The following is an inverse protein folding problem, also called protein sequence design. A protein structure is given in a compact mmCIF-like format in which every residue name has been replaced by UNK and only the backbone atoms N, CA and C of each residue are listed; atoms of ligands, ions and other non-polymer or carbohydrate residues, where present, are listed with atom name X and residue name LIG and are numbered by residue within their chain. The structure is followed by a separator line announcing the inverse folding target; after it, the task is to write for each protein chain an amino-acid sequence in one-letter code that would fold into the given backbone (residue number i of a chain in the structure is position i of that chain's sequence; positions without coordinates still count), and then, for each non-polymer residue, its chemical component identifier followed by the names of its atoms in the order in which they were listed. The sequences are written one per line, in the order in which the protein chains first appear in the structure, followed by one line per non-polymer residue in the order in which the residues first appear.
data_IF_117444256039
#
_entry.id   IF_117444256039
#
_cell.length_a   1.000
_cell.length_b   1.000
_cell.length_c   1.000
_cell.angle_alpha   90.00
_cell.angle_beta   90.00
_cell.angle_gamma   90.00
#
_symmetry.space_group_name_H-M   'P 1'
#
loop_
_entity.id
_entity.type
_entity.pdbx_description
1 polymer ?
#
# COMPACT_ATOMS: atom_id res chain seq x y z
N UNK A 1 -20.12 -12.22 5.52
CA UNK A 1 -20.30 -12.20 3.96
C UNK A 1 -19.27 -11.06 3.32
N UNK A 2 -17.99 -11.92 2.64
CA UNK A 2 -17.20 -11.08 1.99
C UNK A 2 -18.24 -10.16 0.34
N UNK A 3 -18.50 -8.93 0.80
CA UNK A 3 -18.97 -8.17 -0.45
C UNK A 3 -18.53 -8.96 -1.57
N UNK A 4 -19.14 -9.20 -2.55
CA UNK A 4 -19.14 -9.26 -3.99
C UNK A 4 -17.67 -8.26 -4.55
N UNK A 5 -16.89 -8.61 -5.30
CA UNK A 5 -15.87 -7.48 -6.26
C UNK A 5 -16.76 -6.89 -7.13
N UNK A 6 -16.90 -5.37 -6.21
CA UNK A 6 -16.52 -4.33 -7.56
C UNK A 6 -15.99 -4.25 -8.05
N UNK A 7 -16.05 -5.35 -9.50
CA UNK A 7 -15.55 -5.07 -10.55
C UNK A 7 -14.45 -3.35 -10.52
N UNK A 8 -13.38 -3.53 -10.34
CA UNK A 8 -12.33 -2.31 -9.58
C UNK A 8 -11.75 -2.19 -11.06
N UNK A 9 -12.37 -2.14 -11.93
CA UNK A 9 -12.26 -1.80 -13.65
C UNK A 9 -11.42 -2.50 -14.21
N UNK A 10 -10.15 -3.37 -14.16
CA UNK A 10 -9.79 -4.67 -14.72
C UNK A 10 -9.99 -5.68 -14.95
N UNK A 11 -10.34 -6.26 -16.21
CA UNK A 11 -10.56 -7.27 -16.43
C UNK A 11 -10.07 -8.59 -15.94
N UNK A 12 -10.25 -9.91 -15.62
CA UNK A 12 -9.89 -11.21 -15.51
C UNK A 12 -8.98 -11.49 -16.24
N UNK A 13 -7.43 -12.12 -15.87
CA UNK A 13 -6.31 -12.02 -16.62
C UNK A 13 -5.82 -10.68 -17.47
N UNK A 14 -5.81 -9.46 -17.12
CA UNK A 14 -5.55 -8.48 -17.50
C UNK A 14 -4.30 -7.88 -16.66
N UNK A 15 -3.17 -7.63 -17.24
CA UNK A 15 -1.62 -7.29 -16.93
C UNK A 15 -1.30 -5.88 -16.08
N UNK A 16 -1.43 -5.73 -15.35
CA UNK A 16 -1.15 -4.25 -14.76
C UNK A 16 0.35 -3.79 -14.66
N UNK A 17 0.48 -2.82 -15.53
CA UNK A 17 1.67 -1.81 -15.60
C UNK A 17 2.37 -1.26 -14.35
N UNK A 18 3.54 -1.82 -13.89
CA UNK A 18 3.55 -1.22 -12.02
C UNK A 18 5.07 -1.07 -11.74
N UNK A 19 5.52 -0.17 -10.95
CA UNK A 19 6.60 0.58 -10.92
C UNK A 19 7.02 0.08 -9.33
N UNK A 20 8.41 0.20 -8.54
CA UNK A 20 8.48 -0.16 -7.67
C UNK A 20 10.17 0.52 -7.79
N UNK A 21 10.41 0.89 -6.57
CA UNK A 21 12.24 1.09 -6.10
C UNK A 21 12.73 -0.73 -5.30
N UNK A 22 13.78 -1.21 -6.03
CA UNK A 22 14.53 -2.25 -5.11
C UNK A 22 15.87 -2.18 -5.55
N UNK A 23 16.80 -2.80 -3.76
CA UNK A 23 17.94 -2.64 -3.90
C UNK A 23 18.68 -3.32 -4.59
N UNK A 24 19.86 -3.74 -5.08
CA UNK A 24 20.97 -4.75 -5.29
C UNK A 24 20.09 -6.11 -4.86
N UNK A 25 20.35 -6.49 -3.56
CA UNK A 25 20.00 -7.11 -2.61
C UNK A 25 18.89 -7.76 -2.99
N UNK A 26 17.80 -7.53 -3.65
CA UNK A 26 16.21 -7.61 -3.61
C UNK A 26 16.45 -8.28 -5.30
N UNK A 27 17.41 -7.47 -6.22
CA UNK A 27 16.93 -7.73 -7.39
C UNK A 27 18.16 -9.20 -8.04
N UNK A 28 19.07 -9.51 -6.99
CA UNK A 28 20.14 -10.88 -6.54
C UNK A 28 19.70 -11.40 -6.28
N UNK A 29 18.12 -11.57 -5.58
CA UNK A 29 17.11 -12.22 -4.76
C UNK A 29 16.08 -12.99 -5.95
N UNK A 30 15.91 -11.98 -6.78
CA UNK A 30 15.21 -12.75 -7.81
C UNK A 30 15.51 -12.75 -9.06
N UNK A 31 17.20 -12.69 -9.06
CA UNK A 31 18.12 -13.62 -10.38
C UNK A 31 18.75 -15.38 -9.31
N UNK A 32 18.70 -14.95 -8.43
CA UNK A 32 18.69 -16.38 -7.91
C UNK A 32 17.88 -17.30 -7.48
N UNK A 33 17.35 -16.96 -6.93
CA UNK A 33 15.53 -17.61 -6.49
C UNK A 33 14.63 -17.77 -7.37
N UNK A 34 14.56 -16.73 -8.58
CA UNK A 34 13.43 -16.44 -9.60
C UNK A 34 11.99 -15.53 -9.02
N UNK A 35 12.36 -14.94 -7.64
CA UNK A 35 11.59 -14.49 -6.97
C UNK A 35 12.43 -13.38 -5.64
N UNK A 36 11.77 -12.66 -4.93
CA UNK A 36 11.94 -11.95 -4.02
C UNK A 36 10.46 -11.86 -2.74
N UNK A 37 10.67 -11.88 -1.69
CA UNK A 37 9.89 -11.81 -0.92
C UNK A 37 10.36 -11.23 0.20
N UNK A 38 9.59 -10.32 1.06
CA UNK A 38 9.81 -9.89 2.39
C UNK A 38 9.50 -10.82 3.36
N UNK A 39 11.14 -10.67 4.06
CA UNK A 39 10.53 -11.22 5.46
C UNK A 39 10.31 -9.91 6.60
N UNK A 40 10.10 -9.97 7.84
CA UNK A 40 9.82 -8.95 8.68
C UNK A 40 10.69 -9.17 9.66
N UNK A 41 12.17 -9.83 9.26
CA UNK A 41 13.16 -9.59 10.69
C UNK A 41 13.53 -8.28 11.32
N UNK A 42 13.03 -6.85 10.65
CA UNK A 42 14.01 -5.31 11.16
C UNK A 42 12.93 -4.51 11.67
N UNK A 43 11.42 -5.06 11.52
CA UNK A 43 10.18 -3.75 11.86
C UNK A 43 10.65 -3.22 13.25
N UNK A 44 11.28 -3.52 14.27
CA UNK A 44 11.29 -2.81 15.32
C UNK A 44 12.36 -2.21 15.65
N UNK A 45 13.65 -2.28 14.88
CA UNK A 45 14.90 -1.41 15.18
C UNK A 45 14.65 0.36 14.63
N UNK A 46 13.79 0.13 13.41
CA UNK A 46 13.19 1.18 12.50
C UNK A 46 12.77 2.87 12.91
N UNK A 47 11.84 2.32 14.13
CA UNK A 47 10.33 3.49 13.74
C UNK A 47 10.17 3.48 15.61
N UNK A 48 10.59 3.29 16.54
CA UNK A 48 11.09 4.57 18.11
C UNK A 48 9.71 4.02 18.95
N UNK A 49 9.18 5.45 19.10
CA UNK A 49 7.84 5.95 19.81
C UNK A 49 6.62 5.70 18.77
N UNK A 50 6.93 5.74 17.61
CA UNK A 50 5.51 5.75 16.53
C UNK A 50 5.80 4.87 15.76
N UNK A 51 6.49 3.80 16.37
CA UNK A 51 6.35 1.91 15.70
C UNK A 51 5.20 1.32 15.68
N UNK A 52 4.29 1.69 17.16
CA UNK A 52 2.93 0.79 17.39
C UNK A 52 1.90 1.30 16.47
N UNK A 53 1.80 2.71 15.59
CA UNK A 53 1.10 3.28 14.73
C UNK A 53 1.16 2.51 13.47
N UNK A 54 2.68 2.42 13.02
CA UNK A 54 3.05 1.66 11.68
C UNK A 54 2.57 0.32 11.69
N UNK A 55 2.48 -0.40 13.22
CA UNK A 55 1.98 -1.58 13.46
C UNK A 55 1.15 -2.05 13.49
N UNK A 56 -0.08 -1.17 14.04
CA UNK A 56 -1.80 -1.08 13.63
C UNK A 56 -1.83 -0.79 11.88
N UNK A 57 -1.87 0.23 11.41
CA UNK A 57 -1.86 0.10 10.22
C UNK A 57 -1.30 -0.47 9.19
N UNK A 58 -0.25 -0.77 8.92
CA UNK A 58 0.62 -2.41 8.07
C UNK A 58 -0.47 -3.53 8.44
N UNK A 59 -0.35 -3.71 9.83
CA UNK A 59 -1.32 -4.80 10.40
C UNK A 59 -2.56 -5.13 10.19
N UNK A 60 -3.60 -4.02 10.17
CA UNK A 60 -4.64 -3.83 9.23
C UNK A 60 -4.12 -4.07 8.06
N UNK A 61 -3.64 -3.69 7.37
CA UNK A 61 -3.37 -4.10 5.49
C UNK A 61 -2.95 -5.52 5.91
N UNK A 62 -2.09 -5.95 5.93
CA UNK A 62 -1.48 -7.48 5.73
C UNK A 62 -2.77 -8.06 6.05
N UNK A 63 -3.55 -8.07 7.12
CA UNK A 63 -4.42 -8.78 7.89
C UNK A 63 -5.50 -8.82 6.43
N UNK A 64 -6.04 -7.80 5.94
CA UNK A 64 -6.91 -7.74 5.05
C UNK A 64 -6.58 -7.68 3.57
N UNK A 65 -5.36 -7.59 3.20
CA UNK A 65 -4.43 -8.13 1.59
C UNK A 65 -4.30 -9.71 1.57
N UNK A 66 -4.13 -10.30 2.83
CA UNK A 66 -4.02 -11.82 2.66
C UNK A 66 -5.49 -12.42 2.14
N UNK A 67 -6.35 -11.95 2.92
CA UNK A 67 -7.62 -12.21 2.37
C UNK A 67 -8.00 -12.31 1.10
N UNK A 68 -7.77 -10.99 0.03
CA UNK A 68 -7.76 -10.46 -1.20
C UNK A 68 -6.74 -11.23 -2.17
N UNK A 69 -6.03 -11.71 -2.16
CA UNK A 69 -4.66 -12.29 -2.16
C UNK A 69 -3.90 -12.80 -1.53
N UNK A 70 -3.95 -14.73 -1.75
CA UNK A 70 -3.41 -15.67 -0.89
C UNK A 70 -2.20 -15.64 -0.74
N UNK A 71 -0.56 -15.05 0.22
CA UNK A 71 0.28 -15.48 0.21
C UNK A 71 0.97 -16.22 -0.28
N UNK A 72 2.50 -16.66 -0.91
CA UNK A 72 2.77 -17.80 -0.83
C UNK A 72 3.68 -17.86 0.13
N UNK A 73 3.64 -19.20 0.32
CA UNK A 73 4.64 -19.50 1.36
C UNK A 73 5.88 -18.84 1.84
N UNK A 74 6.14 -18.62 3.38
CA UNK A 74 7.54 -17.73 3.41
C UNK A 74 6.76 -15.94 3.41
N UNK A 75 6.09 -15.61 2.30
CA UNK A 75 5.85 -14.27 2.53
C UNK A 75 5.28 -13.25 3.86
N UNK A 76 6.04 -12.46 4.25
CA UNK A 76 5.50 -11.59 5.52
C UNK A 76 4.95 -10.77 5.51
N UNK A 77 5.23 -9.97 4.35
CA UNK A 77 4.86 -8.80 3.79
C UNK A 77 4.42 -8.50 2.37
N UNK A 78 3.58 -7.50 2.20
CA UNK A 78 3.70 -7.33 0.80
C UNK A 78 4.44 -5.70 0.80
N UNK A 79 5.32 -6.15 -0.98
CA UNK A 79 5.85 -4.93 -1.70
C UNK A 79 5.29 -3.73 -2.26
N UNK A 80 5.04 -2.76 -1.57
CA UNK A 80 4.29 -1.77 -2.41
C UNK A 80 4.82 -1.22 -4.47
N UNK A 81 3.71 -0.92 -4.97
CA UNK A 81 3.92 -0.71 -6.33
C UNK A 81 3.14 0.35 -6.41
N UNK A 82 3.17 1.29 -7.65
CA UNK A 82 2.69 2.54 -8.13
C UNK A 82 2.20 2.24 -9.62
N UNK A 83 1.42 3.02 -10.22
CA UNK A 83 1.26 3.06 -11.55
C UNK A 83 2.07 4.29 -12.46
N UNK A 84 2.73 5.00 -11.34
CA UNK A 84 3.03 6.09 -12.16
C UNK A 84 4.61 5.89 -11.85
N UNK A 85 5.80 5.68 -12.51
CA UNK A 85 6.87 5.49 -11.97
C UNK A 85 7.32 7.17 -11.03
N UNK A 86 6.72 8.81 -11.77
CA UNK A 86 7.22 9.76 -10.83
C UNK A 86 6.76 9.48 -9.34
N UNK A 87 5.58 8.49 -8.92
CA UNK A 87 5.48 8.48 -7.59
C UNK A 87 6.88 7.21 -6.61
N UNK A 88 7.44 6.70 -7.20
CA UNK A 88 8.14 5.92 -6.87
C UNK A 88 9.39 6.73 -6.08
N UNK A 89 9.78 6.54 -5.06
CA UNK A 89 11.22 6.94 -4.19
C UNK A 89 12.36 6.21 -4.89
N UNK A 90 13.21 6.87 -5.02
CA UNK A 90 14.46 6.46 -5.95
C UNK A 90 15.49 6.67 -4.90
N UNK A 91 16.04 6.20 -3.98
CA UNK A 91 17.29 6.05 -3.31
C UNK A 91 18.50 5.77 -4.36
N UNK A 92 19.93 6.58 -4.11
CA UNK A 92 20.63 6.69 -4.71
C UNK A 92 21.22 5.04 -5.60
N UNK A 93 20.85 3.95 -4.23
CA UNK A 93 21.37 2.76 -4.08
C UNK A 93 20.57 1.90 -4.63
N UNK A 94 18.94 1.95 -5.56
CA UNK A 94 18.03 1.13 -6.05
C UNK A 94 17.90 1.91 -7.44
N UNK A 95 17.06 0.78 -7.53
CA UNK A 95 16.89 0.72 -9.29
C UNK A 95 14.96 0.67 -9.07
N UNK A 96 14.83 1.53 -10.23
CA UNK A 96 13.43 1.25 -10.41
C UNK A 96 13.20 0.24 -11.41
N UNK A 97 12.30 -0.96 -11.21
CA UNK A 97 11.64 -1.71 -11.55
C UNK A 97 10.49 -1.75 -12.47
N UNK A 98 10.47 -2.08 -13.42
CA UNK A 98 9.24 -2.06 -14.41
C UNK A 98 8.51 -3.36 -14.25
N UNK A 99 7.43 -3.42 -13.80
CA UNK A 99 6.55 -4.82 -14.21
C UNK A 99 5.13 -5.00 -14.60
N UNK A 100 5.04 -6.23 -15.16
CA UNK A 100 3.82 -6.63 -15.68
C UNK A 100 3.07 -7.61 -14.94
N UNK A 101 2.12 -7.10 -14.45
CA UNK A 101 2.01 -8.42 -13.18
C UNK A 101 0.42 -8.91 -13.52
N UNK A 102 0.43 -9.99 -13.39
CA UNK A 102 -1.62 -10.43 -13.42
C UNK A 102 -2.01 -9.56 -12.51
N UNK A 103 -3.33 -9.49 -12.61
CA UNK A 103 -4.59 -8.72 -11.15
C UNK A 103 -4.75 -9.30 -10.72
N UNK A 104 -4.65 -10.91 -10.56
CA UNK A 104 -4.87 -11.52 -9.53
C UNK A 104 -4.00 -11.16 -8.67
N UNK A 105 -2.95 -11.01 -8.97
CA UNK A 105 -1.71 -11.08 -8.07
C UNK A 105 -1.36 -9.82 -7.25
N UNK A 106 -2.37 -9.03 -7.62
CA UNK A 106 -2.11 -7.50 -7.24
C UNK A 106 -3.50 -7.02 -6.12
N UNK A 107 -2.77 -7.09 -5.00
CA UNK A 107 -3.97 -5.85 -4.18
C UNK A 107 -3.66 -4.24 -4.59
N UNK A 108 -5.51 -3.81 -4.84
CA UNK A 108 -5.51 -2.81 -5.20
C UNK A 108 -6.29 -2.16 -3.60
N UNK A 109 -5.81 -0.91 -3.69
CA UNK A 109 -6.20 0.53 -2.75
C UNK A 109 -5.95 1.84 -2.82
N UNK A 110 -6.90 3.12 -1.88
CA UNK A 110 -6.85 4.00 -2.66
C UNK A 110 -6.03 4.34 -1.91
N UNK A 111 -4.37 5.24 -2.77
CA UNK A 111 -3.69 6.09 -1.45
C UNK A 111 -4.06 7.21 -0.82
N UNK A 112 -4.61 7.87 -1.34
CA UNK A 112 -5.40 9.02 -0.42
C UNK A 112 -6.18 8.39 1.07
N UNK A 113 -6.73 7.75 1.01
CA UNK A 113 -7.49 6.62 2.19
C UNK A 113 -6.57 5.86 2.73
N UNK A 114 -5.28 5.35 2.24
CA UNK A 114 -4.15 5.13 2.95
C UNK A 114 -3.62 5.89 3.57
N UNK A 115 -3.50 7.36 3.50
CA UNK A 115 -2.64 8.31 3.82
C UNK A 115 -3.29 8.26 5.21
N UNK A 116 -4.96 8.64 5.03
CA UNK A 116 -5.97 8.22 6.38
C UNK A 116 -5.73 7.40 7.52
N UNK A 117 -5.55 6.49 7.05
CA UNK A 117 -5.27 4.82 7.51
C UNK A 117 -3.71 5.21 8.42
N UNK A 118 -2.41 5.55 7.33
CA UNK A 118 -1.45 6.19 8.36
C UNK A 118 -1.82 6.71 9.62
N UNK A 119 -2.33 7.96 9.58
CA UNK A 119 -3.17 8.82 10.52
C UNK A 119 -3.72 8.45 11.31
N UNK A 120 -4.25 7.18 11.28
CA UNK A 120 -4.74 6.36 12.49
C UNK A 120 -6.42 7.01 12.15
N UNK A 121 -6.54 7.59 11.10
CA UNK A 121 -8.00 8.28 11.14
C UNK A 121 -9.35 7.18 11.02
N UNK A 122 -10.52 7.79 11.12
CA UNK A 122 -11.75 7.05 10.14
C UNK A 122 -11.48 7.92 8.74
N UNK A 123 -12.10 6.90 8.17
CA UNK A 123 -12.18 6.55 6.64
C UNK A 123 -13.53 6.85 6.12
N UNK A 124 -14.21 8.05 5.92
CA UNK A 124 -14.98 8.40 5.42
C UNK A 124 -15.43 7.97 4.14
N UNK A 125 -17.25 7.48 3.95
CA UNK A 125 -17.50 7.31 2.62
C UNK A 125 -17.76 8.63 1.80
N UNK A 126 -17.95 9.54 2.33
CA UNK A 126 -18.43 10.83 1.88
C UNK A 126 -17.92 11.93 3.07
N UNK A 127 -17.89 13.41 2.61
CA UNK A 127 -16.99 14.07 3.68
C UNK A 127 -18.51 14.20 5.07
N UNK A 128 -19.50 14.14 4.88
CA UNK A 128 -20.53 14.14 5.84
C UNK A 128 -20.40 12.86 6.40
N UNK A 129 -19.93 11.94 6.48
CA UNK A 129 -19.80 10.84 7.35
C UNK A 129 -18.35 11.19 8.21
N UNK A 130 -17.67 11.85 7.83
CA UNK A 130 -15.96 12.28 8.47
C UNK A 130 -16.80 13.12 9.58
N UNK A 131 -17.90 14.40 9.41
CA UNK A 131 -17.95 15.18 9.93
C UNK A 131 -18.71 14.34 11.35
N UNK A 132 -19.47 13.53 10.88
CA UNK A 132 -20.73 12.94 11.68
C UNK A 132 -19.96 12.16 13.00
N UNK A 133 -18.61 11.46 12.31
CA UNK A 133 -17.91 10.42 13.11
C UNK A 133 -16.89 11.81 14.05
N UNK A 134 -16.33 12.76 13.71
CA UNK A 134 -15.82 13.96 14.47
C UNK A 134 -16.83 14.13 15.74
N UNK A 135 -18.05 14.45 14.96
CA UNK A 135 -19.01 15.40 15.96
C UNK A 135 -19.36 14.16 16.99
N UNK A 136 -19.38 12.54 16.67
CA UNK A 136 -19.52 11.98 18.07
C UNK A 136 -18.20 11.53 19.27
N UNK A 137 -17.35 12.06 18.18
CA UNK A 137 -15.79 12.02 18.95
C UNK A 137 -15.94 12.67 20.06
N UNK A 138 -16.14 14.09 19.65
CA UNK A 138 -16.10 15.45 20.56
C UNK A 138 -16.98 15.40 21.67
N UNK A 139 -18.48 14.95 21.43
CA UNK A 139 -19.51 14.36 22.72
C UNK A 139 -19.07 13.73 23.19
N UNK A 140 -17.98 12.84 23.21
CA UNK A 140 -17.33 12.00 23.96
C UNK A 140 -16.22 12.41 24.71
N UNK A 141 -15.62 13.88 24.36
CA UNK A 141 -14.37 14.44 25.30
C UNK A 141 -13.32 14.22 24.62
N UNK A 142 -13.68 13.47 23.21
CA UNK A 142 -12.02 12.99 22.52
C UNK A 142 -11.82 13.69 21.26
N UNK A 143 -10.64 14.78 21.23
CA UNK A 143 -10.22 15.72 20.15
C UNK A 143 -9.64 15.28 18.85
N UNK A 144 -8.88 14.60 19.44
CA UNK A 144 -8.33 13.27 18.22
C UNK A 144 -8.11 12.33 18.33
N UNK A 145 -8.01 11.66 16.72
CA UNK A 145 -8.29 10.17 16.16
C UNK A 145 -6.65 9.31 16.91
N UNK A 146 -5.82 10.00 17.38
CA UNK A 146 -4.47 9.67 18.19
C UNK A 146 -5.29 9.20 19.92
N UNK A 147 -5.62 10.07 20.08
CA UNK A 147 -6.16 9.75 21.70
C UNK A 147 -7.47 8.23 21.59
N UNK A 148 -7.68 8.17 21.10
CA UNK A 148 -8.82 6.77 20.59
C UNK A 148 -7.39 5.62 20.98
N UNK A 149 -6.97 5.53 19.85
CA UNK A 149 -5.56 4.71 19.70
C UNK A 149 -4.34 4.52 21.22
N UNK A 150 -4.46 5.41 22.05
CA UNK A 150 -3.65 5.63 22.70
C UNK A 150 -4.11 4.82 24.44
N UNK A 151 -5.78 5.36 24.30
CA UNK A 151 -6.13 4.77 25.29
C UNK A 151 -7.17 3.49 25.20
N UNK A 152 -7.18 2.55 26.25
CA UNK A 152 -8.10 1.60 26.67
C UNK A 152 -9.60 2.29 26.61
N UNK A 153 -10.01 3.17 26.94
CA UNK A 153 -11.02 3.89 27.37
C UNK A 153 -11.93 3.84 26.17
N UNK A 154 -11.57 3.71 24.56
CA UNK A 154 -12.67 3.90 23.45
C UNK A 154 -12.80 2.42 22.45
N UNK A 155 -12.61 1.74 23.02
CA UNK A 155 -12.48 0.12 22.32
C UNK A 155 -13.68 -0.07 21.39
N UNK A 156 -15.00 0.84 21.34
CA UNK A 156 -15.89 0.71 20.16
C UNK A 156 -15.47 1.87 19.34
N UNK A 157 -14.73 3.48 19.34
CA UNK A 157 -14.63 4.42 18.73
C UNK A 157 -13.44 3.65 17.97
N UNK A 158 -12.36 3.08 18.84
CA UNK A 158 -11.04 2.41 17.88
C UNK A 158 -11.67 0.98 16.95
N UNK A 159 -12.85 0.37 16.93
CA UNK A 159 -13.34 -0.76 16.04
C UNK A 159 -13.76 0.18 15.15
N UNK A 160 -14.83 0.87 15.27
CA UNK A 160 -15.13 1.90 14.49
C UNK A 160 -14.21 2.53 13.21
N UNK A 161 -12.98 2.89 13.72
CA UNK A 161 -12.27 3.53 12.94
C UNK A 161 -11.41 2.61 11.80
N UNK A 162 -11.30 1.46 13.06
CA UNK A 162 -10.53 0.43 12.18
C UNK A 162 -11.27 -0.55 10.99
N UNK A 163 -12.70 -0.36 11.29
CA UNK A 163 -14.02 -1.03 10.46
C UNK A 163 -13.97 0.13 9.47
N UNK A 164 -13.99 1.08 9.23
CA UNK A 164 -13.88 2.14 8.38
C UNK A 164 -12.44 2.13 7.49
N UNK A 165 -11.30 1.90 7.68
CA UNK A 165 -10.06 1.41 6.61
C UNK A 165 -10.69 -0.06 5.67
N UNK A 166 -11.49 -0.66 6.05
CA UNK A 166 -11.93 -1.79 4.77
C UNK A 166 -12.28 -0.75 3.57
N UNK A 167 -12.18 0.35 3.65
CA UNK A 167 -13.02 1.57 2.54
C UNK A 167 -11.98 1.86 1.94
N UNK A 168 -10.51 1.44 1.96
CA UNK A 168 -9.66 1.81 1.43
C UNK A 168 -9.27 0.97 -0.07
N UNK A 169 -9.98 -0.03 0.25
CA UNK A 169 -10.32 -1.58 -0.88
C UNK A 169 -11.59 -1.21 -1.73
N UNK A 170 -12.43 -0.29 -1.34
CA UNK A 170 -13.33 0.09 -1.83
C UNK A 170 -13.11 1.59 -3.33
N UNK A 171 -12.26 0.40 -4.18
CA UNK A 171 -11.68 0.94 -5.44
C UNK A 171 -12.84 1.43 -6.09
N UNK A 172 -13.18 2.91 -6.52
CA UNK A 172 -14.88 3.15 -7.92
C UNK A 172 -13.78 3.90 -9.05
N UNK A 173 -13.61 3.09 -9.66
CA UNK A 173 -13.23 3.59 -11.07
C UNK A 173 -12.67 4.42 -12.13
N UNK A 174 -13.40 5.36 -11.38
CA UNK A 174 -13.31 6.42 -12.34
C UNK A 174 -12.07 7.11 -12.69
N UNK A 175 -10.96 6.99 -11.80
CA UNK A 175 -9.64 7.71 -12.33
C UNK A 175 -8.80 6.91 -11.55
N UNK A 176 -8.03 6.35 -12.08
CA UNK A 176 -6.93 5.38 -12.14
C UNK A 176 -5.71 6.32 -10.95
N UNK A 177 -6.19 7.76 -11.06
CA UNK A 177 -4.72 8.19 -10.71
C UNK A 177 -4.59 8.74 -8.94
N UNK A 178 -5.31 7.86 -8.12
CA UNK A 178 -5.23 7.56 -6.79
C UNK A 178 -5.13 6.17 -6.70
N UNK A 179 -4.61 5.23 -7.30
CA UNK A 179 -4.40 3.63 -7.14
C UNK A 179 -3.03 3.43 -6.79
N UNK A 180 -3.45 2.70 -5.40
CA UNK A 180 -2.21 2.51 -4.98
C UNK A 180 -1.80 0.68 -5.26
N UNK A 181 -0.91 -0.03 -5.34
CA UNK A 181 -0.65 -1.52 -5.54
C UNK A 181 0.10 -1.98 -4.88
N UNK A 182 -0.31 -3.72 -4.47
CA UNK A 182 0.46 -4.10 -3.91
C UNK A 182 0.53 -5.75 -3.72
N UNK A 183 1.97 -6.38 -3.84
CA UNK A 183 2.10 -7.63 -4.25
C UNK A 183 3.05 -8.62 -3.39
N UNK A 184 2.88 -9.97 -2.87
CA UNK A 184 3.13 -10.40 -1.77
C UNK A 184 4.44 -11.31 -2.54
N UNK A 185 4.95 -11.22 -3.45
CA UNK A 185 6.28 -11.47 -4.21
C UNK A 185 6.57 -11.16 -5.37
N UNK A 186 7.61 -10.42 -5.72
CA UNK A 186 8.54 -9.66 -7.04
C UNK A 186 9.06 -11.12 -7.82
N UNK A 187 8.61 -11.55 -8.88
CA UNK A 187 9.10 -12.24 -9.77
C UNK A 187 9.90 -11.93 -10.92
N UNK A 188 10.67 -12.87 -11.38
CA UNK A 188 11.32 -12.93 -12.61
C UNK A 188 10.81 -12.66 -13.99
N UNK A 189 9.61 -13.64 -13.77
CA UNK A 189 8.94 -13.47 -15.22
C UNK A 189 7.72 -12.12 -15.23
N UNK A 190 8.03 -11.08 -14.37
CA UNK A 190 7.25 -10.14 -14.19
C UNK A 190 8.10 -8.81 -14.29
N UNK A 191 9.04 -8.96 -14.63
CA UNK A 191 10.02 -7.89 -14.42
C UNK A 191 10.38 -7.64 -16.13
N UNK A 192 10.10 -6.55 -16.29
CA UNK A 192 9.66 -6.15 -18.11
C UNK A 192 11.36 -4.82 -18.36
N UNK A 193 11.55 -4.77 -17.14
CA UNK A 193 12.69 -3.24 -16.95
C UNK A 193 13.43 -2.96 -16.25
N UNK A 194 14.19 -2.58 -16.07
CA UNK A 194 15.34 -2.11 -14.56
C UNK A 194 16.40 -0.65 -14.96
N UNK A 195 15.71 0.55 -14.57
CA UNK A 195 16.87 1.38 -14.85
C UNK A 195 16.99 1.91 -13.26
N UNK A 196 18.40 2.57 -13.57
CA UNK A 196 19.12 2.85 -12.54
C UNK A 196 18.82 4.68 -12.33
N UNK A 197 19.12 5.37 -11.85
CA UNK A 197 19.24 7.02 -11.32
C UNK A 197 19.85 7.98 -12.49
N UNK A 198 20.94 6.77 -13.01
CA UNK A 198 21.56 8.15 -13.60
C UNK A 198 21.03 7.81 -15.68
N UNK A 199 20.47 6.59 -14.96
CA UNK A 199 19.37 6.36 -16.64
C UNK A 199 18.47 7.52 -17.12
N UNK A 200 17.86 7.90 -16.13
CA UNK A 200 17.08 8.71 -16.02
C UNK A 200 17.30 10.08 -16.53
N UNK A 201 18.51 10.70 -16.21
CA UNK A 201 18.58 11.82 -16.30
C UNK A 201 19.24 11.84 -17.69
N UNK A 202 19.89 10.99 -18.73
CA UNK A 202 19.90 11.16 -19.93
C UNK A 202 18.57 11.28 -20.72
N UNK A 203 17.69 10.66 -20.45
CA UNK A 203 16.18 10.88 -20.72
C UNK A 203 15.88 12.25 -21.15
N UNK A 204 16.04 13.13 -19.70
CA UNK A 204 15.84 14.54 -20.15
C UNK A 204 16.83 15.68 -20.89
N UNK A 205 18.09 14.51 -20.75
CA UNK A 205 19.06 15.92 -21.66
C UNK A 205 18.56 15.78 -23.20
N UNK A 206 18.02 14.79 -23.47
CA UNK A 206 17.89 15.36 -24.85
C UNK A 206 16.49 15.90 -25.46
N UNK A 207 16.30 17.16 -25.10
CA UNK A 207 15.46 18.11 -25.87
C UNK A 207 16.03 19.25 -25.62
N UNK A 208 16.78 19.58 -26.47
CA UNK A 208 17.68 21.31 -26.42
C UNK A 208 18.92 20.96 -27.54
N UNK A 209 18.46 21.04 -28.83
CA UNK A 209 19.04 21.54 -30.07
C UNK A 209 17.90 22.25 -30.93
#
# INVERSE_FOLDING_TARGET
MLRNNKEDGFSPGSMLHLWTAQTDAVLDCIRENGFSQVKMEFIDKKYEESAWVFKEAYGFFKQRARLMVKPPEGAESPVWLFFDPGWVYLSPDSYLLELSVPRERVVLFDRERWQRVLNLSYVGKEQEDEARFEQKMNQMGVSTYWEVFQSAFYPYLKSEIKKSWERIFDIDNTEQTNLGAAVWQLRQEDVVGINSHSALEERDGFSGK
#
